data_IF_500050574878
#
_entry.id   IF_500050574878
#
_cell.length_a   1.000
_cell.length_b   1.000
_cell.length_c   1.000
_cell.angle_alpha   90.00
_cell.angle_beta   90.00
_cell.angle_gamma   90.00
#
_symmetry.space_group_name_H-M   'P 1'
#
loop_
_entity.id
_entity.type
_entity.pdbx_description
1 polymer ?
#
# COMPACT_ATOMS: atom_id res chain seq x y z
N UNK A 1 10.24 -10.15 -25.65
CA UNK A 1 10.33 -9.06 -25.01
C UNK A 1 9.12 -8.94 -24.47
N UNK A 2 8.78 -9.99 -23.67
CA UNK A 2 7.34 -9.50 -22.58
C UNK A 2 7.96 -8.79 -21.11
N UNK A 3 8.66 -8.68 -20.88
CA UNK A 3 9.34 -8.65 -19.12
C UNK A 3 9.17 -7.35 -18.66
N UNK A 4 8.92 -6.30 -19.65
CA UNK A 4 8.63 -4.77 -19.69
C UNK A 4 7.58 -4.66 -18.87
N UNK A 5 6.37 -4.75 -19.22
CA UNK A 5 4.98 -4.63 -19.06
C UNK A 5 4.61 -4.79 -17.56
N UNK A 6 4.91 -5.78 -16.61
CA UNK A 6 4.76 -6.52 -15.51
C UNK A 6 5.47 -5.60 -13.95
N UNK A 7 6.96 -5.08 -14.59
CA UNK A 7 7.30 -4.15 -13.78
C UNK A 7 6.74 -2.21 -13.91
N UNK A 8 6.52 -1.87 -15.18
CA UNK A 8 5.11 -0.85 -15.10
C UNK A 8 4.08 -0.84 -14.58
N UNK A 9 3.75 -2.08 -14.77
CA UNK A 9 1.99 -1.92 -13.89
C UNK A 9 2.41 -2.28 -12.23
N UNK A 10 3.65 -2.98 -11.67
CA UNK A 10 3.41 -2.73 -10.55
C UNK A 10 4.18 -1.28 -9.62
N UNK A 11 4.63 -0.47 -10.41
CA UNK A 11 5.01 1.03 -10.35
C UNK A 11 3.63 1.73 -10.39
N UNK A 12 2.71 1.28 -10.95
CA UNK A 12 1.48 2.02 -10.91
C UNK A 12 0.81 1.85 -10.13
N UNK A 13 0.39 0.87 -9.17
CA UNK A 13 -0.42 0.23 -8.22
C UNK A 13 -0.07 1.52 -6.52
N UNK A 14 -1.83 2.23 -6.60
CA UNK A 14 -2.02 2.89 -5.70
C UNK A 14 -2.42 2.28 -4.10
N UNK A 15 -2.06 2.45 -3.33
CA UNK A 15 -2.66 2.21 -2.04
C UNK A 15 -3.73 3.33 -1.49
N UNK A 16 -4.39 2.95 -1.24
CA UNK A 16 -5.78 3.93 -0.75
C UNK A 16 -5.60 3.71 0.86
N UNK A 17 -4.97 4.72 1.89
CA UNK A 17 -4.94 5.30 2.92
C UNK A 17 -5.97 5.87 3.77
N UNK A 18 -6.84 5.44 4.69
CA UNK A 18 -7.88 6.02 5.53
C UNK A 18 -7.83 6.26 6.67
N UNK A 19 -7.60 7.61 7.18
CA UNK A 19 -7.23 8.22 8.03
C UNK A 19 -8.55 7.53 9.04
N UNK A 20 -8.75 6.86 10.41
CA UNK A 20 -9.80 6.62 11.35
C UNK A 20 -10.27 7.64 12.29
N UNK A 21 -9.38 8.99 12.79
CA UNK A 21 -9.82 9.93 13.16
C UNK A 21 -11.12 10.92 12.57
N UNK A 22 -10.90 11.27 10.88
CA UNK A 22 -11.99 11.52 10.01
C UNK A 22 -12.57 11.47 9.22
N UNK A 23 -12.12 9.69 8.69
CA UNK A 23 -12.22 9.11 7.28
C UNK A 23 -11.83 9.62 6.25
N UNK A 24 -10.85 10.60 6.60
CA UNK A 24 -9.98 10.89 4.87
C UNK A 24 -9.53 9.98 4.13
N UNK A 25 -9.49 10.17 2.77
CA UNK A 25 -9.07 8.97 2.40
C UNK A 25 -7.78 9.68 0.99
N UNK A 26 -6.92 9.01 0.81
CA UNK A 26 -5.67 9.45 0.04
C UNK A 26 -5.15 8.40 -0.98
N UNK A 27 -4.69 8.68 -2.01
CA UNK A 27 -4.28 7.59 -2.78
C UNK A 27 -3.06 7.82 -2.80
N UNK A 28 -1.64 6.86 -2.13
CA UNK A 28 -0.37 7.20 -1.92
C UNK A 28 0.10 6.20 -3.02
N UNK A 29 1.09 6.15 -3.27
CA UNK A 29 2.08 5.09 -4.32
C UNK A 29 2.74 4.24 -3.15
N UNK A 30 2.48 2.34 -3.71
CA UNK A 30 3.19 1.37 -3.26
C UNK A 30 4.53 1.80 -1.77
N UNK A 31 5.63 2.76 -2.40
CA UNK A 31 6.53 3.22 -1.68
C UNK A 31 6.37 4.07 -0.26
N UNK A 32 5.58 5.07 -1.01
CA UNK A 32 4.51 5.82 0.25
C UNK A 32 3.94 4.92 1.88
N UNK A 33 3.22 3.94 0.72
CA UNK A 33 2.82 2.98 1.75
C UNK A 33 3.58 2.11 2.51
N UNK A 34 4.71 1.67 1.97
CA UNK A 34 5.72 1.23 2.84
C UNK A 34 6.29 1.45 4.09
N UNK A 35 6.67 3.24 3.44
CA UNK A 35 7.50 3.90 4.38
C UNK A 35 6.52 4.32 5.89
N UNK A 36 5.20 4.18 5.32
CA UNK A 36 4.91 4.56 6.80
C UNK A 36 4.37 3.08 7.48
N UNK A 37 3.79 2.43 6.58
CA UNK A 37 4.23 0.96 7.53
C UNK A 37 4.90 0.30 7.87
N UNK A 38 6.35 0.45 7.86
CA UNK A 38 7.69 0.16 8.00
C UNK A 38 7.72 -0.02 10.20
N UNK A 39 7.16 1.13 10.53
CA UNK A 39 7.22 1.52 11.70
C UNK A 39 6.11 0.51 12.44
N UNK A 40 5.38 -0.17 11.45
CA UNK A 40 4.20 -0.70 12.92
C UNK A 40 3.88 -2.11 12.20
N UNK A 41 4.67 -2.88 10.58
CA UNK A 41 4.89 -3.73 10.22
C UNK A 41 6.42 -3.96 9.83
N UNK A 42 6.52 -5.50 9.29
CA UNK A 42 7.66 -5.60 8.90
C UNK A 42 7.41 -5.32 7.14
N UNK A 43 9.09 -4.17 7.05
CA UNK A 43 9.40 -4.31 5.29
C UNK A 43 9.09 -5.31 4.27
N UNK A 44 9.54 -5.94 4.51
CA UNK A 44 9.52 -7.26 3.81
C UNK A 44 8.05 -8.37 3.40
N UNK A 45 7.12 -7.75 4.39
CA UNK A 45 5.53 -8.45 4.33
C UNK A 45 4.70 -7.45 3.67
N UNK A 46 5.04 -6.15 4.00
CA UNK A 46 4.33 -5.15 4.01
C UNK A 46 3.79 -5.03 2.08
N UNK A 47 4.14 -5.16 0.87
CA UNK A 47 4.17 -5.28 0.11
C UNK A 47 3.50 -5.87 -0.93
N UNK A 48 3.50 -7.25 -0.24
CA UNK A 48 2.90 -8.93 -0.13
C UNK A 48 1.44 -8.80 0.05
N UNK A 49 1.33 -8.62 1.33
CA UNK A 49 0.28 -8.19 1.75
C UNK A 49 -0.92 -7.47 1.11
N UNK A 50 -0.45 -6.34 0.84
CA UNK A 50 -1.33 -5.31 0.18
C UNK A 50 -1.65 -6.38 -1.17
N UNK A 51 -0.38 -6.48 -1.77
CA UNK A 51 -0.51 -7.36 -3.19
C UNK A 51 -1.92 -8.05 -3.31
N UNK A 52 -1.81 -8.99 -2.13
CA UNK A 52 -2.65 -10.20 -1.99
C UNK A 52 -4.83 -9.39 -1.51
N UNK A 53 -4.67 -8.19 -1.36
CA UNK A 53 -5.34 -7.45 -1.36
C UNK A 53 -5.82 -7.34 0.36
N UNK A 54 -5.27 -7.95 1.08
CA UNK A 54 -5.16 -7.49 2.72
C UNK A 54 -5.41 -5.74 3.73
N UNK A 55 -5.71 -5.75 4.03
CA UNK A 55 -6.13 -4.60 5.00
C UNK A 55 -4.93 -4.71 5.90
N UNK A 56 -3.45 -3.50 5.65
CA UNK A 56 -3.15 -2.99 7.06
C UNK A 56 -3.54 -1.95 7.49
N UNK A 57 -2.90 -2.13 9.09
CA UNK A 57 -3.41 -1.28 10.00
C UNK A 57 -2.78 -0.76 10.72
N UNK A 58 -2.81 0.62 10.86
CA UNK A 58 -1.52 1.52 12.12
C UNK A 58 -2.95 1.76 13.44
N UNK A 59 -2.79 2.57 14.62
CA UNK A 59 -3.42 3.35 15.24
C UNK A 59 -4.19 4.39 14.54
N UNK A 60 -3.67 5.09 13.63
CA UNK A 60 -4.46 6.23 12.98
C UNK A 60 -4.92 6.14 11.62
N UNK A 61 -4.45 4.82 10.82
CA UNK A 61 -4.87 4.43 9.40
C UNK A 61 -5.13 3.18 9.19
N UNK A 62 -5.68 3.23 7.94
CA UNK A 62 -5.45 1.73 7.17
C UNK A 62 -5.65 1.75 5.91
N UNK A 63 -4.88 0.90 5.10
CA UNK A 63 -3.91 0.96 4.14
C UNK A 63 -4.48 -0.43 3.25
N UNK A 64 -4.68 -0.31 2.32
CA UNK A 64 -5.58 -1.05 1.37
C UNK A 64 -5.31 -0.96 -0.38
N UNK A 65 -5.10 -2.06 -0.94
CA UNK A 65 -4.43 -2.22 -2.19
C UNK A 65 -5.93 -1.12 -2.65
N UNK A 66 -5.45 -0.03 -3.44
CA UNK A 66 -6.70 0.06 -5.06
C UNK A 66 -6.12 -0.33 -6.05
N UNK A 67 -6.59 -1.45 -6.73
CA UNK A 67 -6.54 -2.08 -7.65
C UNK A 67 -7.54 -1.40 -8.59
#
# INVERSE_FOLDING_TARGET
MRIRNAQKKQNAMKVKQVYLDNNEMYLISMEEAIERLEAYWKKEEIEKLLIQGQTLFTPYAEYTINQ
#
